data_IF_108103839202
#
_entry.id   IF_108103839202
#
_cell.length_a   1.000
_cell.length_b   1.000
_cell.length_c   1.000
_cell.angle_alpha   90.00
_cell.angle_beta   90.00
_cell.angle_gamma   90.00
#
_symmetry.space_group_name_H-M   'P 1'
#
loop_
_entity.id
_entity.type
_entity.pdbx_description
1 polymer ?
#
# COMPACT_ATOMS: atom_id res chain seq x y z
N UNK A 1 -18.70 -1.76 3.41
CA UNK A 1 -18.37 -0.65 3.14
C UNK A 1 -17.25 -1.39 1.93
N UNK A 2 -18.13 -1.17 0.66
CA UNK A 2 -18.08 -1.57 -0.53
C UNK A 2 -16.91 -0.61 -1.28
N UNK A 3 -16.89 -1.24 -2.61
CA UNK A 3 -15.74 -0.74 -3.32
C UNK A 3 -15.96 1.09 -4.14
N UNK A 4 -17.12 1.09 -4.02
CA UNK A 4 -17.98 2.57 -4.28
C UNK A 4 -17.94 3.37 -3.21
N UNK A 5 -17.65 2.76 -2.21
CA UNK A 5 -17.55 3.69 -1.26
C UNK A 5 -16.03 4.62 -1.09
N UNK A 6 -15.31 4.32 -2.14
CA UNK A 6 -14.40 4.98 -1.63
C UNK A 6 -13.72 5.96 -3.33
N UNK A 7 -14.94 5.96 -3.98
CA UNK A 7 -15.09 7.07 -4.88
C UNK A 7 -14.49 8.44 -4.63
N UNK A 8 -13.77 9.28 -4.68
CA UNK A 8 -13.40 10.53 -4.58
C UNK A 8 -14.75 11.32 -4.69
N UNK A 9 -15.60 11.63 -4.12
CA UNK A 9 -16.99 12.70 -4.59
C UNK A 9 -16.27 13.88 -4.14
N UNK A 10 -16.02 14.51 -5.57
CA UNK A 10 -15.99 16.27 -5.45
C UNK A 10 -17.14 17.17 -4.81
N UNK A 11 -16.91 17.77 -3.76
CA UNK A 11 -17.31 18.42 -2.57
C UNK A 11 -16.64 20.11 -2.41
N UNK A 12 -15.56 20.52 -2.84
CA UNK A 12 -15.49 21.83 -2.82
C UNK A 12 -14.74 22.48 -4.33
N UNK A 13 -15.21 23.44 -4.13
CA UNK A 13 -14.54 24.28 -5.43
C UNK A 13 -12.77 24.44 -5.17
N UNK A 14 -12.08 24.15 -4.21
CA UNK A 14 -10.93 24.52 -3.75
C UNK A 14 -9.62 23.66 -5.27
N UNK A 15 -9.33 24.99 -5.30
CA UNK A 15 -8.14 24.76 -6.72
C UNK A 15 -6.67 24.69 -5.52
N UNK A 16 -6.27 23.47 -5.66
CA UNK A 16 -4.37 23.40 -5.26
C UNK A 16 -3.66 23.67 -6.27
N UNK A 17 -2.83 24.43 -6.68
CA UNK A 17 -2.18 25.10 -8.02
C UNK A 17 -1.01 23.78 -8.02
N UNK A 18 -0.02 23.76 -6.33
CA UNK A 18 0.97 22.75 -6.49
C UNK A 18 1.13 22.85 -4.81
N UNK A 19 1.80 21.65 -4.29
CA UNK A 19 2.37 21.16 -3.04
C UNK A 19 3.20 20.27 -2.88
N UNK A 20 3.59 19.71 -1.81
CA UNK A 20 4.06 18.39 -1.51
C UNK A 20 3.74 17.55 -0.04
N UNK A 21 3.74 15.92 -0.24
CA UNK A 21 2.94 15.46 1.28
C UNK A 21 4.23 14.59 1.13
N UNK A 22 4.91 14.35 1.97
CA UNK A 22 5.67 13.35 2.88
C UNK A 22 5.51 12.36 3.70
N UNK A 23 5.15 10.66 3.46
CA UNK A 23 4.80 9.85 4.26
C UNK A 23 6.05 9.12 4.52
N UNK A 24 6.18 8.24 5.76
CA UNK A 24 6.59 7.49 6.55
C UNK A 24 5.99 6.10 6.59
N UNK A 25 6.18 5.06 5.56
CA UNK A 25 5.01 4.29 6.27
C UNK A 25 5.90 2.58 6.37
N UNK A 26 5.79 1.78 7.43
CA UNK A 26 6.84 0.94 8.10
C UNK A 26 6.54 -0.11 6.90
N UNK A 27 7.64 -1.18 7.15
CA UNK A 27 7.32 -2.79 5.95
C UNK A 27 6.58 -3.95 7.25
N UNK A 28 6.28 -4.79 6.52
CA UNK A 28 5.67 -5.79 7.81
C UNK A 28 5.92 -7.41 7.56
N UNK A 29 5.69 -8.12 8.54
CA UNK A 29 6.26 -9.51 8.55
C UNK A 29 4.63 -10.06 8.47
N UNK A 30 4.39 -10.95 8.28
CA UNK A 30 3.33 -11.94 8.08
C UNK A 30 3.63 -12.90 9.26
N UNK A 31 2.43 -13.34 9.95
CA UNK A 31 2.67 -13.91 10.75
C UNK A 31 1.77 -15.54 10.04
N UNK A 32 0.73 -15.16 9.92
CA UNK A 32 -0.12 -15.60 8.80
C UNK A 32 -0.31 -15.12 7.57
N UNK A 33 0.30 -15.97 6.03
CA UNK A 33 0.77 -15.54 5.19
C UNK A 33 -0.59 -15.08 4.27
N UNK A 34 -0.32 -14.06 3.49
CA UNK A 34 -0.89 -14.18 2.33
C UNK A 34 -0.32 -14.52 1.12
N UNK A 35 -0.98 -15.38 0.68
CA UNK A 35 -0.24 -16.00 -0.88
C UNK A 35 -1.79 -16.99 -1.49
N UNK A 36 -1.86 -16.48 -2.85
CA UNK A 36 -2.73 -16.11 -3.30
C UNK A 36 -4.05 -15.42 -3.23
N UNK A 37 -4.67 -15.32 -4.63
CA UNK A 37 -5.11 -13.94 -5.03
C UNK A 37 -6.08 -13.93 -6.40
N UNK A 38 -7.17 -13.23 -5.95
CA UNK A 38 -7.86 -12.75 -7.19
C UNK A 38 -7.90 -11.36 -7.75
N UNK A 39 -8.00 -10.88 -9.00
CA UNK A 39 -7.61 -9.91 -9.58
C UNK A 39 -9.36 -8.81 -9.45
N UNK A 40 -8.89 -7.54 -8.61
CA UNK A 40 -7.80 -7.06 -8.35
C UNK A 40 -6.64 -6.70 -7.15
N UNK A 41 -5.93 -7.70 -6.62
CA UNK A 41 -5.73 -7.83 -5.29
C UNK A 41 -6.34 -8.29 -4.55
N UNK A 42 -7.90 -9.53 -4.69
CA UNK A 42 -8.30 -9.90 -2.85
C UNK A 42 -7.64 -10.57 -2.72
N UNK A 43 -7.58 -11.12 -1.43
CA UNK A 43 -6.59 -12.36 -1.10
C UNK A 43 -7.32 -13.40 -0.88
N UNK A 44 -7.25 -14.53 -1.21
CA UNK A 44 -7.88 -15.90 -0.81
C UNK A 44 -8.14 -16.41 0.14
N UNK A 45 -7.57 -15.40 1.40
CA UNK A 45 -7.46 -15.84 2.94
C UNK A 45 -6.73 -15.07 3.34
N UNK A 46 -7.49 -14.92 5.05
CA UNK A 46 -7.15 -14.06 5.84
C UNK A 46 -5.82 -13.65 6.26
N UNK A 47 -4.95 -12.84 6.29
CA UNK A 47 -3.52 -12.86 6.94
C UNK A 47 -3.14 -11.63 7.83
N UNK A 48 -2.40 -11.84 9.00
CA UNK A 48 -1.87 -10.95 9.81
C UNK A 48 -0.74 -10.58 9.82
N UNK A 49 -0.32 -9.45 10.84
CA UNK A 49 1.31 -9.25 10.12
C UNK A 49 1.71 -8.35 10.93
N UNK A 50 3.04 -8.40 12.14
CA UNK A 50 3.64 -7.14 12.69
C UNK A 50 4.20 -6.18 11.61
N UNK A 51 4.12 -4.27 12.08
CA UNK A 51 4.65 -3.87 11.60
C UNK A 51 6.29 -3.53 11.91
N UNK A 52 6.92 -3.65 11.13
CA UNK A 52 8.74 -2.89 11.51
C UNK A 52 8.73 -1.48 12.09
N UNK A 53 9.28 -1.44 13.12
CA UNK A 53 9.82 -0.29 13.58
C UNK A 53 10.95 0.44 12.74
N UNK A 54 11.99 -0.49 12.25
CA UNK A 54 13.39 0.27 11.98
C UNK A 54 12.73 0.27 10.15
N UNK A 55 12.40 -0.66 9.63
CA UNK A 55 12.43 -0.96 8.41
C UNK A 55 11.47 -0.31 7.21
N UNK A 56 11.51 0.88 6.96
CA UNK A 56 10.08 1.91 6.77
C UNK A 56 10.49 2.29 4.90
N UNK A 57 9.78 2.69 4.47
CA UNK A 57 10.25 3.61 3.16
C UNK A 57 9.19 4.76 3.22
N UNK A 58 10.21 5.95 3.21
CA UNK A 58 10.09 7.26 3.04
C UNK A 58 9.41 7.69 1.62
N UNK A 59 7.93 8.61 1.16
CA UNK A 59 7.91 9.23 -0.02
C UNK A 59 7.58 10.07 0.40
N UNK A 60 8.04 11.15 -0.67
CA UNK A 60 7.66 12.36 -0.71
C UNK A 60 6.91 12.33 -2.44
N UNK A 61 5.62 13.08 -2.41
CA UNK A 61 4.96 13.34 -3.54
C UNK A 61 5.22 14.92 -3.67
N UNK A 62 5.93 15.43 -5.00
CA UNK A 62 5.09 17.11 -4.95
C UNK A 62 4.40 16.62 -6.16
N UNK A 63 3.04 17.72 -6.49
CA UNK A 63 2.36 18.04 -7.10
C UNK A 63 2.09 19.27 -7.72
N UNK A 64 2.18 19.59 -9.05
CA UNK A 64 1.90 20.53 -9.52
C UNK A 64 0.77 20.44 -10.85
N UNK A 65 -0.21 21.36 -10.64
CA UNK A 65 -1.33 21.47 -11.04
C UNK A 65 -1.43 21.73 -12.80
N UNK A 66 -1.91 20.56 -13.52
CA UNK A 66 -1.41 20.64 -14.77
C UNK A 66 -2.78 21.47 -15.98
N UNK A 67 -2.76 21.33 -17.38
CA UNK A 67 -3.86 21.49 -18.32
C UNK A 67 -4.67 20.49 -18.32
N UNK A 68 -6.00 20.61 -18.25
CA UNK A 68 -6.59 19.01 -18.17
C UNK A 68 -6.57 18.19 -19.18
N UNK A 69 -6.34 16.96 -19.02
CA UNK A 69 -5.89 15.40 -19.79
C UNK A 69 -6.46 14.93 -19.19
N UNK A 70 -6.95 14.11 -20.32
CA UNK A 70 -7.24 12.45 -19.91
C UNK A 70 -6.17 11.66 -19.58
N UNK A 71 -4.89 11.98 -19.38
CA UNK A 71 -3.65 11.15 -19.34
C UNK A 71 -3.48 11.98 -17.56
N UNK A 72 -3.01 10.88 -16.91
CA UNK A 72 -2.27 11.38 -15.60
C UNK A 72 -0.58 11.07 -15.93
N UNK A 73 0.07 11.76 -14.98
CA UNK A 73 1.33 11.76 -15.41
C UNK A 73 2.16 12.22 -14.37
N UNK A 74 3.55 11.32 -14.15
CA UNK A 74 4.30 11.40 -12.94
C UNK A 74 5.70 11.05 -13.28
N UNK A 75 6.62 11.76 -12.52
CA UNK A 75 7.64 11.05 -12.27
C UNK A 75 8.60 10.12 -11.04
N UNK A 76 9.32 9.53 -11.54
CA UNK A 76 10.15 8.72 -10.55
C UNK A 76 11.25 9.12 -10.08
N UNK A 77 11.62 9.40 -8.81
CA UNK A 77 12.98 9.19 -8.48
C UNK A 77 13.06 7.62 -7.01
N UNK A 78 14.30 7.03 -6.85
CA UNK A 78 14.56 6.24 -6.05
C UNK A 78 15.61 6.53 -5.54
N UNK A 79 16.15 6.48 -4.14
CA UNK A 79 17.60 6.95 -3.52
C UNK A 79 18.05 7.90 -4.42
N UNK A 80 17.57 9.63 -4.82
CA UNK A 80 18.22 10.48 -5.64
C UNK A 80 18.54 9.81 -6.77
N UNK A 81 18.19 8.63 -8.05
CA UNK A 81 18.13 8.18 -8.88
C UNK A 81 16.97 8.26 -9.71
N UNK A 82 16.84 8.39 -11.07
CA UNK A 82 15.75 8.48 -11.79
C UNK A 82 16.09 6.61 -12.21
N UNK A 83 14.62 6.24 -11.96
CA UNK A 83 13.98 4.75 -11.71
C UNK A 83 12.89 4.33 -12.66
N UNK A 84 13.40 4.76 -14.28
CA UNK A 84 12.51 4.31 -15.51
C UNK A 84 12.10 3.08 -15.52
N UNK A 85 12.62 2.21 -14.84
CA UNK A 85 12.94 0.76 -14.93
C UNK A 85 11.06 0.63 -14.08
N UNK A 86 11.02 1.17 -12.96
CA UNK A 86 9.93 0.87 -11.99
C UNK A 86 8.74 1.83 -12.62
N UNK A 87 9.02 2.45 -13.45
CA UNK A 87 7.73 3.52 -14.23
C UNK A 87 6.39 2.74 -14.34
N UNK A 88 6.50 1.04 -15.22
CA UNK A 88 6.09 0.59 -15.64
C UNK A 88 5.12 0.06 -14.63
N UNK A 89 5.65 -0.44 -13.23
CA UNK A 89 4.77 -0.73 -12.03
C UNK A 89 4.03 0.21 -11.33
N UNK A 90 4.49 1.26 -11.31
CA UNK A 90 3.62 2.73 -11.17
C UNK A 90 2.47 3.07 -11.66
N UNK A 91 2.78 3.18 -12.92
CA UNK A 91 2.03 3.29 -13.88
C UNK A 91 0.83 2.01 -13.90
N UNK A 92 1.10 0.93 -13.75
CA UNK A 92 -0.10 -0.10 -13.50
C UNK A 92 -0.39 0.14 -12.01
N UNK A 93 -0.15 0.63 -11.16
CA UNK A 93 -0.73 1.11 -10.02
C UNK A 93 -2.28 2.16 -10.21
N UNK A 94 -1.12 3.52 -10.64
CA UNK A 94 -2.04 4.57 -11.25
C UNK A 94 -3.37 4.30 -11.39
N UNK A 95 -3.22 3.35 -12.67
CA UNK A 95 -3.99 2.65 -13.96
C UNK A 95 -5.29 2.07 -13.15
N UNK A 96 -5.01 1.10 -11.89
CA UNK A 96 -5.72 0.76 -11.28
C UNK A 96 -6.77 1.62 -10.13
N UNK A 97 -5.96 2.97 -9.48
CA UNK A 97 -6.36 3.75 -8.79
C UNK A 97 -7.21 4.93 -9.15
N UNK A 98 -6.98 5.61 -10.15
CA UNK A 98 -7.71 6.55 -11.11
C UNK A 98 -8.84 6.42 -10.94
N UNK A 99 -10.34 5.73 -11.09
CA UNK A 99 -11.47 5.47 -10.81
C UNK A 99 -11.93 5.92 -9.30
N UNK A 100 -10.87 5.73 -8.29
CA UNK A 100 -11.19 6.20 -6.84
C UNK A 100 -10.98 7.34 -6.67
N UNK A 101 -9.26 8.28 -7.41
CA UNK A 101 -8.96 9.63 -7.30
C UNK A 101 -8.71 9.97 -8.71
N UNK A 102 -9.97 10.32 -9.23
CA UNK A 102 -9.39 10.73 -10.61
C UNK A 102 -8.99 12.38 -10.71
N UNK A 103 -9.19 13.10 -9.59
CA UNK A 103 -8.37 14.48 -9.53
C UNK A 103 -6.99 14.32 -10.01
N UNK A 104 -6.32 13.03 -9.40
CA UNK A 104 -4.81 12.89 -9.62
C UNK A 104 -4.62 13.22 -11.42
N UNK A 105 -6.23 13.27 -12.44
CA UNK A 105 -5.39 13.67 -13.90
C UNK A 105 -5.03 15.23 -13.80
N UNK A 106 -5.92 15.95 -12.89
CA UNK A 106 -5.24 17.46 -12.95
C UNK A 106 -3.70 17.72 -12.48
N UNK A 107 -3.20 16.93 -12.17
CA UNK A 107 -1.89 16.94 -11.66
C UNK A 107 -0.64 16.50 -12.12
N UNK A 108 0.38 16.76 -12.08
CA UNK A 108 1.78 15.87 -12.26
C UNK A 108 2.05 15.72 -11.40
N UNK A 109 2.33 14.67 -11.22
CA UNK A 109 3.28 14.19 -9.61
C UNK A 109 4.63 14.11 -9.89
N UNK A 110 5.63 14.29 -9.01
CA UNK A 110 7.23 14.27 -9.22
C UNK A 110 7.15 13.40 -7.47
N UNK A 111 7.40 11.80 -7.80
CA UNK A 111 7.48 11.24 -6.32
C UNK A 111 9.04 11.02 -6.02
N UNK A 112 9.26 10.88 -5.16
CA UNK A 112 10.43 10.71 -4.81
C UNK A 112 10.31 9.48 -3.49
N UNK A 113 11.37 8.78 -3.30
CA UNK A 113 10.61 7.35 -2.61
C UNK A 113 12.45 6.85 -2.41
N UNK A 114 12.37 6.52 -0.59
CA UNK A 114 13.96 5.68 -0.14
C UNK A 114 13.24 4.78 0.87
N UNK A 115 14.47 4.12 0.66
CA UNK A 115 14.20 2.59 1.82
C UNK A 115 14.94 3.00 3.32
N UNK A 116 14.84 2.78 4.43
CA UNK A 116 15.65 2.46 5.63
C UNK A 116 16.31 1.39 5.48
N UNK A 117 16.46 0.83 4.35
CA UNK A 117 16.89 -0.41 4.91
C UNK A 117 17.60 -1.18 2.61
N UNK A 118 18.56 -1.95 2.93
CA UNK A 118 19.63 -2.46 1.43
C UNK A 118 18.25 -2.59 0.95
N UNK A 119 18.17 -2.52 -0.59
CA UNK A 119 17.92 -3.07 -1.88
C UNK A 119 18.41 -4.67 -1.27
N UNK A 120 17.33 -5.29 -2.04
CA UNK A 120 17.30 -7.15 -2.09
C UNK A 120 17.51 -7.50 -0.88
N UNK A 121 17.10 -6.84 0.54
CA UNK A 121 17.21 -7.32 1.93
C UNK A 121 15.88 -8.17 2.08
N UNK A 122 15.32 -9.04 0.96
CA UNK A 122 14.53 -9.92 1.14
C UNK A 122 13.05 -9.08 1.87
N UNK A 123 13.33 -8.14 2.56
CA UNK A 123 12.37 -7.36 3.34
C UNK A 123 11.32 -6.85 2.01
N UNK A 124 9.82 -6.77 2.19
CA UNK A 124 8.67 -6.44 1.67
C UNK A 124 8.86 -4.99 1.19
N UNK A 125 9.46 -4.56 0.64
CA UNK A 125 9.82 -2.70 0.63
C UNK A 125 8.73 -2.68 -0.79
N UNK A 126 7.98 -3.28 -1.33
CA UNK A 126 6.87 -3.21 -1.65
C UNK A 126 5.48 -2.68 -1.43
N UNK A 127 5.44 -3.38 -0.23
CA UNK A 127 4.49 -2.71 0.54
C UNK A 127 4.46 -1.39 1.75
N UNK A 128 5.94 -1.00 2.18
CA UNK A 128 5.88 0.03 2.90
C UNK A 128 5.92 0.97 1.46
N UNK A 129 6.19 0.82 0.73
CA UNK A 129 6.33 1.89 -0.52
C UNK A 129 5.05 2.08 -1.05
N UNK A 130 4.41 1.25 -1.14
CA UNK A 130 3.00 1.48 -1.59
C UNK A 130 2.06 2.23 -0.74
N UNK A 131 2.50 1.82 0.48
CA UNK A 131 1.55 2.23 1.76
C UNK A 131 2.05 3.90 2.04
N UNK A 132 3.29 4.28 1.71
CA UNK A 132 4.04 5.61 1.93
C UNK A 132 3.03 6.44 0.84
N UNK A 133 3.34 6.12 -0.51
CA UNK A 133 2.78 6.56 -1.69
C UNK A 133 1.08 6.72 -1.83
N UNK A 134 0.72 5.73 -1.29
CA UNK A 134 -0.94 5.89 -0.61
C UNK A 134 -1.60 7.21 -0.03
N UNK A 135 -0.56 7.30 1.06
CA UNK A 135 -0.62 8.18 2.28
C UNK A 135 -0.65 9.36 1.18
N UNK A 136 0.31 10.04 0.62
CA UNK A 136 0.66 10.66 0.21
C UNK A 136 -0.61 11.64 -0.76
N UNK A 137 -1.09 10.46 -1.48
CA UNK A 137 -2.25 10.79 -2.87
C UNK A 137 -3.58 11.50 -1.57
N UNK A 138 -3.20 10.32 -0.54
CA UNK A 138 -4.74 10.59 0.45
C UNK A 138 -4.56 11.86 1.13
N UNK A 139 -3.59 12.44 1.26
CA UNK A 139 -3.08 13.84 1.85
C UNK A 139 -3.48 15.09 0.95
N UNK A 140 -3.03 14.74 -0.49
CA UNK A 140 -3.68 15.48 -1.51
C UNK A 140 -5.42 15.19 -1.62
N UNK A 141 -6.01 14.30 -1.28
CA UNK A 141 -7.34 14.17 -1.14
C UNK A 141 -8.19 14.77 0.23
N UNK A 142 -7.68 14.62 1.01
CA UNK A 142 -7.82 15.71 2.25
C UNK A 142 -7.81 16.72 2.18
N UNK A 143 -6.60 17.56 1.22
CA UNK A 143 -6.28 18.69 1.68
C UNK A 143 -7.55 18.96 0.34
N UNK A 144 -8.25 18.62 -0.96
CA UNK A 144 -8.98 18.77 -1.21
C UNK A 144 -10.79 18.64 -0.55
N UNK A 145 -10.67 17.76 0.10
CA UNK A 145 -11.84 17.74 1.27
C UNK A 145 -11.48 17.69 2.55
N UNK A 146 -11.53 18.54 2.93
CA UNK A 146 -11.44 18.77 4.36
C UNK A 146 -11.70 18.73 5.98
N UNK A 147 -12.95 18.20 5.31
CA UNK A 147 -14.35 17.21 6.11
C UNK A 147 -13.95 15.53 6.39
N UNK A 148 -13.08 15.13 5.27
CA UNK A 148 -12.60 13.79 5.58
C UNK A 148 -12.39 13.31 7.06
N UNK A 149 -13.18 12.37 7.29
CA UNK A 149 -12.82 11.91 8.85
C UNK A 149 -11.46 10.68 8.70
N UNK A 150 -10.42 11.24 9.86
CA UNK A 150 -9.19 10.01 10.10
C UNK A 150 -9.60 8.99 9.54
N UNK A 151 -10.54 8.01 10.01
CA UNK A 151 -10.83 6.89 9.77
C UNK A 151 -10.65 6.54 8.76
N UNK A 152 -11.68 6.99 7.79
CA UNK A 152 -12.09 6.69 6.55
C UNK A 152 -10.59 7.25 5.60
N UNK A 153 -9.77 8.21 5.79
CA UNK A 153 -8.46 8.42 5.30
C UNK A 153 -7.67 7.55 5.27
N UNK A 154 -7.67 6.79 6.68
CA UNK A 154 -6.99 6.01 6.90
C UNK A 154 -7.23 4.25 6.06
N UNK A 155 -8.49 4.56 5.99
CA UNK A 155 -9.67 2.89 5.35
C UNK A 155 -8.86 2.77 3.92
N UNK A 156 -9.17 4.30 3.38
CA UNK A 156 -8.86 4.71 1.76
C UNK A 156 -7.63 4.37 1.33
N UNK A 157 -6.83 5.21 2.11
CA UNK A 157 -5.09 4.79 2.03
C UNK A 157 -5.01 3.24 2.16
N UNK A 158 -5.23 2.29 2.75
CA UNK A 158 -5.00 0.89 3.17
C UNK A 158 -5.96 0.32 1.78
N UNK A 159 -6.46 0.74 1.15
CA UNK A 159 -7.49 0.24 -0.18
C UNK A 159 -7.13 0.56 -0.95
N UNK A 160 -6.35 1.44 -1.37
CA UNK A 160 -5.32 1.80 -2.25
C UNK A 160 -4.25 1.34 -2.74
N UNK A 161 -3.53 1.00 -1.63
CA UNK A 161 -2.21 0.79 -0.92
C UNK A 161 -2.08 -0.68 -1.64
N UNK A 162 -3.25 -1.40 -0.98
CA UNK A 162 -3.77 -2.58 -1.56
C UNK A 162 -3.30 -3.32 -3.07
N UNK A 163 -4.32 -2.09 -3.84
CA UNK A 163 -3.87 -2.12 -5.18
C UNK A 163 -2.80 -2.15 -6.24
N UNK A 164 -1.62 -1.36 -5.59
CA UNK A 164 -0.19 -1.61 -5.48
C UNK A 164 0.36 -2.73 -5.48
N UNK A 165 0.09 -2.95 -4.51
CA UNK A 165 0.64 -4.74 -3.60
C UNK A 165 -0.29 -4.92 -2.43
N UNK A 166 -0.92 -6.10 -2.22
CA UNK A 166 -1.68 -6.85 -1.66
C UNK A 166 -1.61 -6.84 -0.42
N UNK A 167 0.15 -6.84 0.14
CA UNK A 167 0.24 -6.53 1.68
C UNK A 167 0.75 -5.37 1.71
N UNK A 168 0.73 -3.87 1.57
CA UNK A 168 0.70 -2.92 1.81
C UNK A 168 -0.80 -2.54 2.62
N UNK A 169 -2.21 -3.11 2.33
CA UNK A 169 -3.14 -2.71 2.92
C UNK A 169 -2.40 -2.92 4.66
N UNK A 170 -1.58 -3.41 5.04
CA UNK A 170 -0.84 -4.02 6.53
C UNK A 170 -0.04 -2.86 6.84
N UNK A 171 0.54 -2.24 6.20
CA UNK A 171 1.68 -1.01 6.39
C UNK A 171 1.23 0.20 5.99
N UNK A 172 -0.15 0.85 6.51
CA UNK A 172 -0.97 2.14 6.72
C UNK A 172 -0.89 1.95 8.25
N UNK A 173 -1.29 1.29 8.97
CA UNK A 173 -1.04 1.45 10.48
C UNK A 173 -0.13 -0.10 11.32
N UNK A 174 -0.24 0.13 12.25
CA UNK A 174 0.74 -1.10 13.26
C UNK A 174 -0.15 -0.97 14.72
N UNK A 175 0.50 -1.93 15.91
CA UNK A 175 1.80 -2.84 15.38
C UNK A 175 1.22 -4.22 14.99
N UNK A 176 -0.24 -4.38 15.20
CA UNK A 176 -0.57 -5.43 14.52
C UNK A 176 -1.74 -5.59 13.35
N UNK A 177 -1.32 -6.05 12.20
CA UNK A 177 -3.00 -5.71 11.34
C UNK A 177 -3.32 -6.82 10.63
N UNK A 178 -4.87 -6.42 10.24
CA UNK A 178 -5.36 -7.97 10.06
C UNK A 178 -5.91 -7.34 8.08
N UNK A 179 -5.46 -8.33 7.15
CA UNK A 179 -6.19 -8.13 5.69
C UNK A 179 -6.63 -9.26 5.59
N UNK A 180 -8.10 -8.96 4.80
CA UNK A 180 -8.74 -10.54 4.88
C UNK A 180 -9.95 -10.13 5.50
N UNK A 181 -11.34 -10.66 5.37
CA UNK A 181 -12.13 -11.40 6.20
C UNK A 181 -12.24 -12.09 7.06
N UNK A 182 -12.36 -11.89 7.85
CA UNK A 182 -12.12 -13.51 9.20
C UNK A 182 -13.66 -13.06 10.19
N UNK A 183 -14.36 -14.28 10.69
CA UNK A 183 -15.40 -14.12 11.92
C UNK A 183 -14.82 -13.68 13.03
N UNK A 184 -13.69 -13.63 13.18
CA UNK A 184 -13.31 -13.70 14.86
C UNK A 184 -12.54 -12.08 14.92
N UNK A 185 -12.70 -11.23 13.53
CA UNK A 185 -12.12 -9.94 13.32
C UNK A 185 -13.31 -9.33 13.05
N UNK A 186 -13.34 -7.98 14.15
CA UNK A 186 -14.46 -7.42 13.75
C UNK A 186 -13.78 -6.12 13.16
N UNK A 187 -14.97 -5.61 11.97
CA UNK A 187 -14.58 -4.88 10.69
C UNK A 187 -13.46 -5.55 9.60
N UNK A 188 -13.15 -6.93 9.87
CA UNK A 188 -11.87 -7.74 8.78
C UNK A 188 -12.67 -7.40 7.28
N UNK A 189 -11.78 -7.17 6.53
CA UNK A 189 -12.00 -6.87 5.07
C UNK A 189 -11.24 -7.48 3.97
N UNK A 190 -11.40 -7.36 3.21
CA UNK A 190 -10.98 -8.28 1.71
C UNK A 190 -10.65 -6.94 0.86
N UNK A 191 -10.92 -5.78 1.53
CA UNK A 191 -10.24 -4.12 0.85
C UNK A 191 -9.43 -3.53 1.07
N UNK A 192 -9.44 -3.15 2.76
CA UNK A 192 -8.19 -2.71 3.28
C UNK A 192 -8.29 -3.87 4.93
N UNK A 193 -6.92 -3.30 5.21
CA UNK A 193 -6.17 -3.55 6.69
C UNK A 193 -6.73 -2.91 7.89
N UNK A 194 -7.11 -3.80 8.83
CA UNK A 194 -7.35 -3.43 10.22
C UNK A 194 -6.47 -3.66 11.36
N UNK A 195 -6.49 -2.88 12.17
CA UNK A 195 -5.93 -3.00 13.59
C UNK A 195 -6.51 -4.15 14.34
N UNK A 196 -6.02 -5.35 15.09
CA UNK A 196 -6.45 -5.85 15.41
C UNK A 196 -6.25 -5.19 17.44
N UNK A 197 -8.06 -5.12 17.40
CA UNK A 197 -8.21 -4.56 18.39
C UNK A 197 -8.59 -5.31 19.67
N UNK A 198 -8.64 -7.23 19.57
CA UNK A 198 -8.43 -7.56 20.96
C UNK A 198 -7.07 -8.09 22.05
N UNK A 199 -7.26 -8.28 23.25
CA UNK A 199 -6.13 -8.20 23.74
C UNK A 199 -5.21 -9.12 22.86
N UNK A 200 -3.81 -8.67 22.86
CA UNK A 200 -2.26 -8.96 22.37
C UNK A 200 -1.55 -9.81 23.77
N UNK A 201 -1.71 -10.78 23.43
CA UNK A 201 -0.64 -11.15 25.07
C UNK A 201 0.51 -10.49 25.24
N UNK A 202 0.56 -10.10 26.51
CA UNK A 202 1.69 -9.26 26.72
C UNK A 202 3.52 -9.20 26.20
N UNK A 203 3.86 -10.87 26.23
CA UNK A 203 4.87 -11.26 25.46
C UNK A 203 4.94 -11.11 24.15
N UNK A 204 4.00 -10.18 23.40
CA UNK A 204 4.18 -9.80 21.47
C UNK A 204 4.49 -8.26 22.37
N UNK A 205 4.04 -7.60 23.26
CA UNK A 205 4.35 -6.27 23.69
C UNK A 205 5.74 -5.45 23.39
N UNK A 206 7.14 -6.41 23.44
CA UNK A 206 8.01 -6.12 23.54
C UNK A 206 8.80 -7.11 22.32
N UNK A 207 8.09 -7.81 21.71
CA UNK A 207 8.68 -8.54 20.43
C UNK A 207 9.90 -7.90 19.52
N UNK A 208 10.79 -9.01 19.36
CA UNK A 208 12.14 -8.50 18.86
C UNK A 208 12.15 -9.03 17.54
N UNK A 209 12.48 -9.02 16.58
CA UNK A 209 12.67 -9.44 14.96
C UNK A 209 14.24 -9.40 14.70
N UNK A 210 15.10 -10.26 13.94
CA UNK A 210 16.14 -10.12 13.41
C UNK A 210 15.71 -10.73 12.19
N UNK A 211 16.32 -9.82 10.57
CA UNK A 211 16.46 -10.00 9.65
C UNK A 211 17.63 -10.74 8.85
N UNK A 212 17.69 -11.97 8.93
CA UNK A 212 19.34 -12.26 8.35
C UNK A 212 19.15 -12.36 7.17
N UNK A 213 19.95 -11.44 6.10
CA UNK A 213 20.36 -11.62 5.17
C UNK A 213 21.40 -12.78 4.51
N UNK A 214 20.29 -13.85 3.71
CA UNK A 214 21.14 -15.00 3.80
C UNK A 214 22.07 -15.08 2.22
N UNK A 215 20.70 -14.34 0.90
CA UNK A 215 21.86 -13.51 -0.27
C UNK A 215 21.07 -12.62 -0.87
N UNK A 216 22.05 -12.22 -1.09
CA UNK A 216 21.75 -10.56 -1.84
C UNK A 216 21.19 -10.21 -3.23
N UNK A 217 20.92 -11.42 -3.96
CA UNK A 217 20.98 -11.43 -4.94
C UNK A 217 19.22 -11.38 -5.64
N UNK A 218 18.89 -10.80 -7.00
CA UNK A 218 17.63 -11.02 -7.27
C UNK A 218 16.76 -11.95 -7.36
N UNK A 219 15.55 -12.05 -6.27
CA UNK A 219 14.69 -13.06 -6.69
C UNK A 219 14.67 -13.66 -7.88
N UNK A 220 14.42 -15.37 -7.89
CA UNK A 220 14.54 -16.10 -9.31
C UNK A 220 12.86 -15.55 -9.50
N UNK A 221 12.09 -15.90 -8.61
CA UNK A 221 10.29 -15.59 -8.08
C UNK A 221 10.23 -14.53 -8.00
N UNK A 222 9.78 -13.51 -8.54
CA UNK A 222 8.61 -12.61 -7.79
C UNK A 222 7.28 -12.89 -7.29
N UNK A 223 7.25 -12.20 -6.10
CA UNK A 223 6.14 -12.69 -5.72
C UNK A 223 4.67 -12.69 -6.85
N UNK A 224 4.95 -11.73 -7.07
CA UNK A 224 3.36 -11.57 -8.13
C UNK A 224 3.42 -13.14 -8.93
N UNK A 225 4.81 -13.46 -9.37
CA UNK A 225 4.63 -14.58 -10.45
C UNK A 225 4.61 -16.12 -9.36
N UNK A 226 5.05 -15.70 -8.30
CA UNK A 226 4.13 -16.60 -7.29
C UNK A 226 3.32 -16.77 -6.84
N UNK A 227 2.52 -15.65 -6.25
CA UNK A 227 0.65 -15.92 -6.40
C UNK A 227 0.20 -16.20 -7.69
N UNK A 228 0.45 -16.36 -8.96
CA UNK A 228 -0.20 -16.81 -10.24
C UNK A 228 -0.03 -18.26 -9.92
N UNK A 229 1.10 -18.82 -9.48
CA UNK A 229 1.54 -20.49 -9.30
C UNK A 229 -0.05 -21.23 -8.43
N UNK A 230 -0.55 -20.05 -7.84
CA UNK A 230 -1.64 -20.54 -6.94
C UNK A 230 -3.03 -21.11 -7.61
N UNK A 231 -3.23 -20.41 -8.79
CA UNK A 231 -4.41 -20.75 -9.46
C UNK A 231 -4.65 -22.31 -10.03
N UNK A 232 -3.45 -22.71 -10.18
CA UNK A 232 -3.92 -24.41 -10.55
C UNK A 232 -2.82 -25.36 -9.47
N UNK A 233 -2.84 -24.95 -8.23
CA UNK A 233 -1.88 -25.75 -7.16
C UNK A 233 -2.93 -26.72 -6.33
N UNK A 234 -2.79 -28.17 -6.48
CA UNK A 234 -3.61 -28.67 -6.05
C UNK A 234 -3.99 -29.04 -4.66
N UNK A 235 -3.03 -28.41 -3.99
CA UNK A 235 -3.38 -27.93 -2.45
C UNK A 235 -3.91 -26.40 -1.92
N UNK A 236 -3.84 -25.85 -3.46
CA UNK A 236 -4.73 -24.65 -2.88
C UNK A 236 -6.23 -24.72 -2.29
N UNK A 237 -6.65 -25.40 -2.68
CA UNK A 237 -8.39 -25.31 -2.36
C UNK A 237 -8.21 -25.32 -0.73
N UNK A 238 -7.27 -26.41 -0.41
CA UNK A 238 -6.97 -26.92 1.32
C UNK A 238 -6.21 -26.35 2.20
N UNK A 239 -5.71 -25.25 1.54
CA UNK A 239 -4.90 -24.24 2.01
C UNK A 239 -5.77 -22.80 2.81
N UNK A 240 -6.60 -22.54 2.19
CA UNK A 240 -7.02 -21.14 1.56
C UNK A 240 -8.71 -21.32 2.86
#
# INVERSE_FOLDING_TARGET
METEDFIYKSKTSKILTNGAFSWQAPSNIALVKYWGKQEPQIPQNASISFTLNNCHTRTKVHFDKKEKSETFTFDFTFEGKKNDAFKPKLAQFFNRIIIYVPFLKDYHLQIFSENSFPHSSGIASSASSMAALALCIMSLEKALNPEMSGTYFYKKASFLARLGSGSAARSIEGPLIVWGKHSTVDDSSNLYGVKYTKTIHKVFHNYQDTILLVDQGQKQVSSTIGHNLMHQHPFAAKRF
#
